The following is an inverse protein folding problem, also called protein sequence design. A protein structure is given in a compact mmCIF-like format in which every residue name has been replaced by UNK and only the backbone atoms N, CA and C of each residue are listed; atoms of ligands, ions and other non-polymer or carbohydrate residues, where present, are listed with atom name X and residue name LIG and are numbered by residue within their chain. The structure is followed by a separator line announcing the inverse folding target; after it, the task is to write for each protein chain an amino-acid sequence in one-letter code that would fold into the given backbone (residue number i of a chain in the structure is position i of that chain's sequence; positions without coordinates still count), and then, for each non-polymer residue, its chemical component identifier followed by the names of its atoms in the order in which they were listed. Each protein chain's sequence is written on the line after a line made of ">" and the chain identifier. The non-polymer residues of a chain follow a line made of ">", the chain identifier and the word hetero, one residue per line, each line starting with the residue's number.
data_IF_522089247610
#
_entry.id   IF_522089247610
#
_cell.length_a   1.000
_cell.length_b   1.000
_cell.length_c   1.000
_cell.angle_alpha   90.00
_cell.angle_beta   90.00
_cell.angle_gamma   90.00
#
_symmetry.space_group_name_H-M   'P 1'
#
loop_
_entity.id
_entity.type
_entity.pdbx_description
1 polymer ?
#
# COMPACT_ATOMS: atom_id res chain seq x y z
N UNK A 1 14.78 13.04 8.22
CA UNK A 1 15.48 14.40 7.66
C UNK A 1 15.55 16.04 8.09
N UNK A 2 14.30 16.52 7.97
CA UNK A 2 14.14 17.71 8.52
C UNK A 2 14.81 18.19 10.35
N UNK A 3 14.20 16.64 11.10
CA UNK A 3 14.72 16.55 12.37
C UNK A 3 16.15 16.64 12.91
N UNK A 4 16.57 16.48 11.73
CA UNK A 4 18.18 16.31 11.68
C UNK A 4 18.83 17.13 11.08
N UNK A 5 18.35 17.86 10.36
CA UNK A 5 18.43 19.65 10.19
C UNK A 5 18.21 20.62 10.75
N UNK A 6 17.60 20.24 11.69
CA UNK A 6 16.96 21.29 13.03
C UNK A 6 15.98 22.07 11.85
N UNK A 7 15.57 21.72 11.00
CA UNK A 7 14.19 22.71 9.89
C UNK A 7 12.93 22.62 10.93
N UNK A 8 12.67 21.50 11.62
CA UNK A 8 11.26 20.71 12.20
C UNK A 8 11.81 20.68 13.64
N UNK A 9 10.88 20.72 15.00
CA UNK A 9 10.91 21.07 16.07
C UNK A 9 8.98 20.04 16.23
N UNK A 10 9.60 19.29 17.10
CA UNK A 10 8.10 19.01 17.62
C UNK A 10 7.63 18.37 18.86
N UNK A 11 8.78 19.35 19.88
CA UNK A 11 8.15 19.46 21.17
C UNK A 11 6.78 20.22 21.70
N UNK A 12 6.58 20.98 20.37
CA UNK A 12 4.60 21.62 21.00
C UNK A 12 3.81 20.74 19.88
N UNK A 13 4.21 19.68 19.31
CA UNK A 13 2.63 18.58 19.04
C UNK A 13 1.46 18.34 19.93
N UNK A 14 0.71 18.78 19.62
CA UNK A 14 -0.53 18.72 20.56
C UNK A 14 -1.43 17.51 19.95
N UNK A 15 -1.31 17.10 18.52
CA UNK A 15 -1.78 16.06 17.94
C UNK A 15 -0.94 15.05 17.22
N UNK A 16 -0.96 13.99 17.41
CA UNK A 16 -0.02 13.11 16.85
C UNK A 16 -1.10 11.87 16.18
N UNK A 17 -1.14 12.04 14.92
CA UNK A 17 -1.74 11.30 13.94
C UNK A 17 -0.92 10.29 13.19
N UNK A 18 -1.22 8.98 13.65
CA UNK A 18 -0.65 7.46 13.00
C UNK A 18 -1.65 6.99 12.00
N UNK A 19 -1.72 6.94 10.79
CA UNK A 19 -2.50 6.28 9.87
C UNK A 19 -2.13 4.95 8.84
N UNK A 20 -2.46 4.45 8.87
CA UNK A 20 -1.83 3.06 8.06
C UNK A 20 -0.67 2.43 8.77
N UNK A 21 -0.82 2.33 10.46
CA UNK A 21 0.17 1.79 10.91
C UNK A 21 0.50 0.33 10.68
N UNK A 22 -0.23 -0.70 10.54
CA UNK A 22 -0.01 -2.21 9.86
C UNK A 22 1.09 -2.12 8.52
N UNK A 23 0.47 -1.37 7.47
CA UNK A 23 1.70 -0.59 6.61
C UNK A 23 3.03 -0.22 6.75
N UNK A 24 3.00 1.41 8.43
CA UNK A 24 4.16 1.28 8.54
C UNK A 24 5.10 0.29 9.27
N UNK A 25 4.38 -1.04 9.79
CA UNK A 25 5.08 -2.22 10.46
C UNK A 25 5.77 -2.92 9.32
N UNK A 26 4.76 -3.58 8.37
CA UNK A 26 5.27 -4.44 6.92
C UNK A 26 6.39 -3.94 6.17
N UNK A 27 6.56 -2.41 6.41
CA UNK A 27 7.61 -2.14 5.64
C UNK A 27 8.72 -1.53 6.53
N UNK A 28 8.93 -2.04 7.55
CA UNK A 28 9.67 -1.87 8.95
C UNK A 28 10.10 -0.80 9.19
N UNK A 29 9.11 0.15 8.82
CA UNK A 29 9.34 1.93 9.25
C UNK A 29 9.08 2.31 11.11
N UNK A 30 9.04 1.17 11.54
CA UNK A 30 8.93 1.74 12.89
C UNK A 30 9.69 1.85 13.47
N UNK A 31 10.99 1.68 13.52
CA UNK A 31 12.37 2.49 13.97
C UNK A 31 12.38 4.10 13.86
N UNK A 32 12.00 4.45 12.29
CA UNK A 32 11.32 5.79 11.72
C UNK A 32 10.89 6.40 12.90
N UNK A 33 9.60 5.50 12.78
CA UNK A 33 8.30 6.18 13.45
C UNK A 33 8.71 6.59 15.05
N UNK A 34 9.09 5.49 15.60
CA UNK A 34 9.77 5.51 17.15
C UNK A 34 10.45 7.09 17.33
N UNK A 35 11.41 7.04 16.34
CA UNK A 35 12.59 8.60 16.64
C UNK A 35 11.46 9.74 16.34
N UNK A 36 10.23 9.87 16.09
CA UNK A 36 9.01 11.39 15.53
C UNK A 36 8.71 10.87 16.77
N UNK A 37 8.07 9.72 17.02
CA UNK A 37 7.48 9.95 18.61
C UNK A 37 8.01 10.33 19.42
N UNK A 38 9.31 9.87 19.92
CA UNK A 38 10.01 10.50 20.93
C UNK A 38 10.25 11.54 21.22
N UNK A 39 10.49 12.43 19.76
CA UNK A 39 11.11 14.19 19.81
C UNK A 39 9.41 14.57 19.90
N UNK A 40 8.07 13.87 20.16
CA UNK A 40 6.70 15.02 20.23
C UNK A 40 6.89 14.72 22.16
N UNK A 41 5.76 15.71 22.77
CA UNK A 41 5.59 15.41 23.81
C UNK A 41 4.89 14.27 24.06
N UNK A 42 5.24 13.81 25.70
CA UNK A 42 4.88 12.37 26.34
C UNK A 42 3.33 12.19 25.71
N UNK A 43 3.12 11.15 26.09
CA UNK A 43 1.46 10.32 25.56
C UNK A 43 0.62 10.81 26.22
N UNK A 44 0.62 11.61 27.78
CA UNK A 44 -0.08 12.13 28.22
C UNK A 44 -0.55 13.87 27.91
N UNK A 45 0.39 14.00 27.57
CA UNK A 45 0.58 15.50 27.36
C UNK A 45 0.36 16.20 25.90
N UNK A 46 -0.06 15.23 25.10
CA UNK A 46 -0.56 15.06 23.82
C UNK A 46 -1.52 13.80 23.65
N UNK A 47 -2.80 14.40 22.39
CA UNK A 47 -3.95 13.29 21.84
C UNK A 47 -2.82 12.69 20.88
N UNK A 48 -3.24 10.93 20.95
CA UNK A 48 -2.33 10.27 19.99
C UNK A 48 -3.49 9.43 19.09
N UNK A 49 -3.60 9.50 17.69
CA UNK A 49 -5.16 8.88 17.04
C UNK A 49 -4.14 7.54 16.41
N UNK A 50 -4.33 6.29 16.56
CA UNK A 50 -3.49 5.71 15.56
C UNK A 50 -5.09 5.00 14.91
N UNK A 51 -4.55 4.42 13.42
CA UNK A 51 -5.30 4.37 12.79
C UNK A 51 -4.62 2.74 11.81
N UNK A 52 -5.43 1.89 11.70
CA UNK A 52 -4.86 0.92 10.93
C UNK A 52 -6.22 -0.36 10.36
N UNK A 53 -5.92 -0.80 8.69
CA UNK A 53 -6.49 -1.99 8.72
C UNK A 53 -6.81 -2.98 9.32
N UNK A 54 -6.03 -3.26 10.01
CA UNK A 54 -5.86 -4.34 10.70
C UNK A 54 -5.50 -4.60 12.16
N UNK A 55 -5.95 -5.00 12.92
CA UNK A 55 -5.65 -5.02 14.68
C UNK A 55 -4.79 -6.18 15.08
N UNK A 56 -3.84 -6.50 14.27
CA UNK A 56 -2.50 -7.51 15.07
C UNK A 56 -2.11 -7.32 16.25
N UNK A 57 -1.28 -8.46 17.10
CA UNK A 57 -0.57 -7.80 18.23
C UNK A 57 -0.07 -7.25 18.33
N UNK A 58 0.81 -6.71 17.39
CA UNK A 58 2.16 -5.79 16.92
C UNK A 58 1.68 -4.79 17.25
N UNK A 59 0.18 -3.96 16.24
CA UNK A 59 -0.28 -3.07 16.06
C UNK A 59 -0.77 -2.62 17.64
N UNK A 60 -1.87 -3.30 18.20
CA UNK A 60 -2.20 -3.43 19.77
C UNK A 60 -1.07 -2.86 20.57
N UNK A 61 0.12 -3.31 20.28
CA UNK A 61 1.04 -3.48 21.46
C UNK A 61 2.14 -1.79 21.35
N UNK A 62 2.04 -1.49 19.99
CA UNK A 62 2.52 -0.24 19.24
C UNK A 62 1.33 1.05 19.86
N UNK A 63 -0.19 0.72 19.68
CA UNK A 63 -0.93 1.29 20.12
C UNK A 63 -0.94 1.71 21.74
N UNK A 64 -0.45 0.83 22.54
CA UNK A 64 -0.56 1.00 23.89
C UNK A 64 0.93 1.65 24.53
N UNK A 65 2.13 1.51 23.53
CA UNK A 65 3.07 1.87 23.61
C UNK A 65 2.93 3.67 23.63
N UNK A 66 2.02 4.46 22.63
CA UNK A 66 2.48 5.49 22.16
C UNK A 66 0.89 6.26 22.31
N UNK A 67 -0.34 5.48 22.88
CA UNK A 67 -1.40 6.23 23.24
C UNK A 67 -1.63 6.27 25.01
N UNK A 68 -2.32 7.10 25.64
CA UNK A 68 -2.71 7.38 26.81
C UNK A 68 -4.25 7.05 26.86
N UNK A 69 -4.36 6.40 27.55
CA UNK A 69 -5.93 5.40 27.86
C UNK A 69 -6.76 5.80 26.79
N UNK A 70 -6.03 5.08 25.89
CA UNK A 70 -6.68 5.22 24.59
C UNK A 70 -8.87 4.33 24.14
N UNK A 71 -9.19 4.96 23.78
CA UNK A 71 -11.07 4.16 23.04
C UNK A 71 -9.90 3.51 21.75
N UNK A 72 -10.81 2.67 21.65
CA UNK A 72 -10.49 1.38 20.58
C UNK A 72 -12.10 1.62 19.96
N UNK A 73 -11.86 1.90 18.59
CA UNK A 73 -13.39 1.94 17.66
C UNK A 73 -12.57 1.03 16.59
N UNK A 74 -13.50 0.00 16.75
CA UNK A 74 -13.46 -1.55 15.75
C UNK A 74 -14.58 -0.93 14.50
N UNK A 75 -14.53 -0.70 13.62
CA UNK A 75 -15.27 -1.38 12.23
C UNK A 75 -15.62 -2.22 11.92
N UNK A 76 -16.56 -3.40 11.99
CA UNK A 76 -16.36 -4.58 11.47
C UNK A 76 -16.80 -4.44 9.95
N UNK A 77 -15.80 -5.16 8.99
CA UNK A 77 -16.01 -5.20 7.74
C UNK A 77 -17.49 -5.51 7.68
N UNK A 78 -18.30 -5.23 6.98
CA UNK A 78 -19.81 -5.82 6.75
C UNK A 78 -19.31 -7.14 6.00
N UNK A 79 -19.89 -8.59 6.40
CA UNK A 79 -19.63 -9.54 6.20
C UNK A 79 -19.81 -10.10 4.10
N UNK A 80 -20.60 -8.59 3.56
CA UNK A 80 -21.03 -9.05 2.63
C UNK A 80 -19.81 -8.59 0.95
N UNK A 81 -18.73 -7.91 1.67
CA UNK A 81 -17.68 -7.64 0.79
C UNK A 81 -16.78 -8.90 -0.05
N UNK A 82 -16.49 -10.35 1.24
CA UNK A 82 -16.14 -11.47 1.38
C UNK A 82 -16.81 -12.68 0.19
N UNK A 83 -18.24 -12.55 0.37
CA UNK A 83 -19.60 -13.39 -0.57
C UNK A 83 -19.25 -12.88 -1.92
N UNK A 84 -19.04 -11.41 -2.33
CA UNK A 84 -18.76 -11.55 -4.08
C UNK A 84 -17.38 -11.68 -4.54
N UNK A 85 -16.28 -12.04 -3.85
CA UNK A 85 -14.87 -12.02 -4.40
C UNK A 85 -14.43 -13.89 -4.70
N UNK A 86 -14.47 -13.95 -5.99
CA UNK A 86 -13.83 -14.81 -6.49
C UNK A 86 -12.62 -14.78 -6.43
N UNK A 87 -11.92 -15.90 -5.51
CA UNK A 87 -10.22 -15.93 -4.79
C UNK A 87 -9.88 -17.22 -5.51
N UNK A 88 -8.92 -17.46 -6.81
CA UNK A 88 -7.87 -18.50 -7.42
C UNK A 88 -6.94 -18.43 -6.85
N UNK A 89 -6.15 -19.31 -6.94
CA UNK A 89 -4.96 -19.50 -6.18
C UNK A 89 -4.34 -20.70 -7.62
N UNK A 90 -3.28 -20.56 -8.53
CA UNK A 90 -2.40 -21.19 -9.33
C UNK A 90 -1.03 -21.61 -8.73
N UNK A 91 -1.38 -22.82 -8.80
CA UNK A 91 0.14 -23.57 -8.70
C UNK A 91 1.27 -23.38 -9.98
N UNK A 92 2.19 -22.72 -10.07
CA UNK A 92 2.75 -22.59 -11.16
C UNK A 92 4.52 -22.17 -10.68
N UNK A 93 5.11 -22.89 -11.76
CA UNK A 93 6.73 -22.53 -11.41
C UNK A 93 6.93 -20.90 -12.33
N UNK A 94 8.58 -20.77 -11.45
CA UNK A 94 9.02 -19.02 -11.68
C UNK A 94 8.49 -19.29 -13.67
N UNK A 95 9.09 -20.45 -14.05
CA UNK A 95 9.17 -20.29 -15.77
C UNK A 95 7.77 -20.18 -16.22
N UNK A 96 6.77 -20.73 -15.54
CA UNK A 96 5.03 -20.54 -15.91
C UNK A 96 4.38 -19.34 -15.43
N UNK A 97 4.99 -18.52 -14.74
CA UNK A 97 4.20 -17.31 -14.36
C UNK A 97 3.70 -16.67 -15.52
N UNK A 98 4.48 -15.77 -16.27
CA UNK A 98 4.01 -14.92 -17.46
C UNK A 98 2.51 -15.59 -18.55
N UNK A 99 3.03 -17.08 -19.04
CA UNK A 99 2.29 -17.65 -20.03
C UNK A 99 1.18 -17.66 -18.93
N UNK A 100 0.93 -18.02 -17.83
CA UNK A 100 -0.43 -18.20 -16.71
C UNK A 100 -0.79 -17.04 -16.98
N UNK A 101 -0.47 -16.14 -16.18
CA UNK A 101 -0.94 -14.52 -16.33
C UNK A 101 -1.36 -14.04 -17.65
N UNK A 102 -0.64 -14.03 -18.68
CA UNK A 102 -1.27 -14.08 -20.66
C UNK A 102 -2.44 -14.81 -20.29
N UNK A 103 -2.72 -15.81 -20.21
CA UNK A 103 -3.89 -16.34 -20.43
C UNK A 103 -5.44 -16.20 -19.40
N UNK A 104 -4.59 -15.95 -18.40
CA UNK A 104 -5.50 -15.02 -17.60
C UNK A 104 -5.94 -14.06 -18.06
N UNK A 105 -5.24 -13.15 -18.28
CA UNK A 105 -5.56 -11.63 -19.06
C UNK A 105 -6.61 -11.47 -20.04
N UNK A 106 -6.28 -13.26 -20.97
CA UNK A 106 -6.81 -13.06 -22.45
C UNK A 106 -8.08 -13.83 -22.37
N UNK A 107 -8.74 -14.49 -21.37
CA UNK A 107 -9.62 -15.66 -21.06
C UNK A 107 -10.47 -14.58 -20.06
N UNK A 108 -10.05 -13.59 -19.49
CA UNK A 108 -10.93 -12.88 -18.47
C UNK A 108 -12.04 -11.65 -19.09
N UNK A 109 -13.25 -11.93 -18.97
CA UNK A 109 -14.28 -10.89 -19.52
C UNK A 109 -13.94 -9.80 -18.64
N UNK A 110 -12.52 -9.65 -17.64
CA UNK A 110 -11.88 -8.79 -16.88
C UNK A 110 -12.07 -7.23 -18.14
N UNK A 111 -13.24 -5.94 -17.40
CA UNK A 111 -12.76 -4.97 -18.03
C UNK A 111 -11.42 -4.08 -18.03
N UNK A 112 -11.11 -4.52 -16.42
CA UNK A 112 -10.12 -3.50 -15.87
C UNK A 112 -8.87 -4.47 -14.83
N UNK A 113 -7.35 -4.79 -14.48
CA UNK A 113 -7.04 -5.55 -14.17
C UNK A 113 -5.85 -5.12 -13.39
N UNK A 114 -5.69 -4.83 -11.90
CA UNK A 114 -4.55 -4.41 -12.02
C UNK A 114 -3.57 -5.81 -11.31
N UNK A 115 -2.19 -5.79 -11.49
CA UNK A 115 -1.38 -7.00 -11.34
C UNK A 115 0.06 -6.44 -10.55
N UNK A 116 0.39 -7.14 -9.13
CA UNK A 116 1.27 -6.53 -8.34
C UNK A 116 2.37 -7.50 -8.49
N UNK A 117 3.92 -6.65 -8.43
CA UNK A 117 4.23 -7.35 -7.95
C UNK A 117 5.12 -7.13 -7.06
N UNK A 118 6.06 -7.66 -5.93
CA UNK A 118 7.08 -6.86 -5.20
C UNK A 118 7.97 -6.25 -5.34
N UNK A 119 8.47 -5.84 -6.00
CA UNK A 119 9.62 -4.87 -6.43
C UNK A 119 9.24 -4.45 -7.94
N UNK A 120 10.29 -3.98 -7.82
CA UNK A 120 10.25 -2.36 -8.89
C UNK A 120 10.63 -2.94 -10.02
N UNK A 121 11.68 -4.13 -10.14
CA UNK A 121 12.34 -4.47 -11.28
C UNK A 121 11.64 -5.42 -11.99
N UNK A 122 10.95 -6.02 -11.13
CA UNK A 122 9.69 -7.23 -11.59
C UNK A 122 8.69 -6.65 -12.47
N UNK A 123 8.33 -5.27 -11.90
CA UNK A 123 6.97 -4.62 -12.11
C UNK A 123 7.33 -3.93 -13.58
N UNK A 124 9.03 -3.43 -13.97
CA UNK A 124 9.26 -2.75 -15.04
C UNK A 124 9.39 -4.15 -15.98
N UNK A 125 9.83 -5.31 -15.88
CA UNK A 125 10.14 -6.40 -16.69
C UNK A 125 8.62 -6.92 -16.70
N UNK A 126 7.75 -6.99 -15.67
CA UNK A 126 6.42 -7.27 -16.61
C UNK A 126 5.65 -6.84 -17.26
N UNK A 127 5.81 -5.38 -16.97
CA UNK A 127 5.30 -4.29 -17.67
C UNK A 127 6.15 -3.98 -19.27
N UNK A 128 7.27 -4.84 -19.79
CA UNK A 128 7.88 -4.63 -20.69
C UNK A 128 6.96 -6.23 -21.49
N UNK A 129 6.97 -7.08 -20.90
CA UNK A 129 6.58 -8.07 -21.01
C UNK A 129 5.48 -8.26 -21.75
N UNK A 130 4.44 -7.53 -21.12
CA UNK A 130 2.54 -7.45 -21.17
C UNK A 130 2.67 -6.72 -22.54
N UNK A 131 3.37 -5.06 -22.46
CA UNK A 131 3.29 -4.74 -24.28
C UNK A 131 4.17 -5.59 -24.87
N UNK A 132 5.03 -6.48 -25.13
CA UNK A 132 5.15 -7.21 -26.50
C UNK A 132 4.48 -8.41 -26.25
N UNK A 133 3.40 -8.88 -25.89
CA UNK A 133 2.19 -9.47 -26.00
C UNK A 133 1.35 -8.81 -26.41
N UNK A 134 1.25 -7.58 -26.57
CA UNK A 134 0.35 -6.91 -27.16
C UNK A 134 -0.87 -6.48 -26.07
N UNK A 135 -0.82 -6.64 -24.86
CA UNK A 135 -1.55 -5.88 -23.57
C UNK A 135 -1.55 -4.84 -23.39
N UNK A 136 -2.44 -3.49 -23.78
CA UNK A 136 -2.96 -2.71 -23.40
C UNK A 136 -2.62 -2.19 -21.39
N UNK A 137 -1.35 -1.97 -21.14
CA UNK A 137 -1.07 -1.99 -20.33
C UNK A 137 -0.35 -0.77 -19.50
N UNK A 138 -0.72 -0.49 -17.93
CA UNK A 138 0.21 0.98 -17.59
C UNK A 138 0.99 0.06 -16.18
N UNK A 139 1.62 1.03 -15.91
CA UNK A 139 2.87 0.84 -14.95
C UNK A 139 2.60 1.77 -13.44
N UNK A 140 2.91 1.84 -12.53
CA UNK A 140 2.53 2.46 -11.30
C UNK A 140 3.75 1.96 -10.33
N UNK A 141 5.14 2.51 -9.99
CA UNK A 141 5.78 2.40 -9.29
C UNK A 141 6.35 3.38 -8.73
N UNK A 142 7.28 3.42 -7.44
CA UNK A 142 7.61 4.79 -7.30
C UNK A 142 8.56 5.63 -7.72
N UNK A 143 9.19 5.07 -8.67
CA UNK A 143 10.07 5.64 -9.78
C UNK A 143 9.82 7.04 -10.65
N UNK A 144 8.02 6.65 -10.95
CA UNK A 144 7.31 7.49 -12.11
C UNK A 144 7.10 8.58 -11.18
N UNK A 145 7.09 9.59 -12.02
CA UNK A 145 6.15 10.79 -12.09
C UNK A 145 5.08 11.06 -11.67
N UNK A 146 4.74 12.25 -10.41
CA UNK A 146 3.45 12.41 -10.23
C UNK A 146 2.56 12.83 -11.54
N UNK A 147 2.69 13.11 -11.73
CA UNK A 147 2.44 14.06 -13.80
C UNK A 147 2.02 12.53 -14.19
N UNK A 148 2.75 12.23 -14.59
CA UNK A 148 2.62 10.25 -15.29
C UNK A 148 1.72 9.26 -14.44
N UNK A 149 1.77 9.40 -13.32
CA UNK A 149 0.99 8.76 -11.99
C UNK A 149 -0.34 8.80 -12.44
N UNK A 150 -0.84 9.96 -12.11
CA UNK A 150 -1.96 10.51 -12.38
C UNK A 150 -2.62 10.62 -13.91
N UNK A 151 -1.97 10.47 -14.99
CA UNK A 151 -2.24 10.50 -16.54
C UNK A 151 -2.56 8.72 -16.75
N UNK A 152 -1.74 7.85 -15.79
CA UNK A 152 -1.62 6.54 -16.02
C UNK A 152 -3.01 5.83 -15.50
N UNK A 153 -3.38 6.61 -14.45
CA UNK A 153 -4.89 6.39 -13.29
C UNK A 153 -5.74 6.72 -14.35
N UNK A 154 -5.60 8.41 -14.51
CA UNK A 154 -6.89 8.35 -15.29
C UNK A 154 -7.02 7.60 -16.79
N UNK A 155 -6.61 7.12 -17.69
CA UNK A 155 -6.70 6.33 -18.93
C UNK A 155 -6.98 4.75 -18.36
N UNK A 156 -6.65 4.32 -17.14
CA UNK A 156 -7.38 2.65 -16.71
C UNK A 156 -8.90 2.93 -16.01
N UNK A 157 -9.03 4.46 -15.40
CA UNK A 157 -10.37 4.85 -15.38
C UNK A 157 -11.37 4.96 -16.43
N UNK A 158 -10.45 5.30 -17.36
CA UNK A 158 -11.60 5.72 -18.97
C UNK A 158 -11.08 4.21 -19.61
N UNK A 159 -10.75 3.19 -18.98
CA UNK A 159 -11.16 1.88 -20.13
C UNK A 159 -9.73 2.17 -21.42
N UNK A 160 -8.70 3.25 -21.43
CA UNK A 160 -8.09 3.45 -22.20
C UNK A 160 -6.48 2.13 -22.12
N UNK A 161 -6.65 1.85 -21.16
CA UNK A 161 -5.83 0.57 -20.18
C UNK A 161 -6.23 -0.50 -19.85
N UNK A 162 -6.41 -1.36 -20.39
CA UNK A 162 -6.68 -2.65 -19.64
C UNK A 162 -6.28 -3.37 -18.20
N UNK A 163 -4.58 -3.16 -18.42
CA UNK A 163 -4.11 -3.80 -17.33
C UNK A 163 -3.13 -2.73 -16.25
N UNK A 164 -2.98 -2.37 -15.23
CA UNK A 164 -2.16 -1.77 -14.32
C UNK A 164 -1.26 -2.78 -13.98
N UNK A 165 0.32 -2.53 -14.39
CA UNK A 165 0.84 -3.05 -13.09
C UNK A 165 1.69 -2.33 -12.33
N UNK A 166 1.66 -2.68 -10.57
CA UNK A 166 2.15 -2.04 -9.74
C UNK A 166 3.05 -2.58 -9.32
N UNK A 167 3.62 -1.73 -7.79
CA UNK A 167 3.51 -2.44 -6.28
C UNK A 167 3.11 -2.08 -5.48
N UNK A 168 2.76 -2.96 -4.74
CA UNK A 168 1.78 -2.95 -3.54
C UNK A 168 1.91 -1.31 -2.69
N UNK A 169 3.29 -0.78 -2.97
CA UNK A 169 3.02 0.36 -2.32
C UNK A 169 2.89 1.40 -3.08
N UNK A 170 2.38 1.38 -4.29
CA UNK A 170 2.11 2.49 -5.39
C UNK A 170 0.45 2.70 -5.36
N UNK A 171 0.27 1.95 -4.12
CA UNK A 171 -1.42 2.66 -3.62
C UNK A 171 -1.58 4.06 -2.73
#
# INVERSE_FOLDING_TARGET
>A
DFMQRRDLFLDRVETLVLDEADRMLDMGFIPQVKRIVRATPRKEDRQTLLFSATFTQDIINLAQQWTYDPITVEIEPERVATATVDQRVYLVSSSERLRVLLNVLRSADAVSTIVFANRRDQVRSLYEKLRKAGISCGILSGEITQQRRTKTLANFKEGKIAVLVATDVAG
#
